data_IF_432046364767
#
_entry.id   IF_432046364767
#
_cell.length_a   1.000
_cell.length_b   1.000
_cell.length_c   1.000
_cell.angle_alpha   90.00
_cell.angle_beta   90.00
_cell.angle_gamma   90.00
#
_symmetry.space_group_name_H-M   'P 1'
#
loop_
_entity.id
_entity.type
_entity.pdbx_description
1 polymer ?
#
# COMPACT_ATOMS: atom_id res chain seq x y z
N UNK A 1 -15.71 19.02 12.37
CA UNK A 1 -15.95 18.33 11.26
C UNK A 1 -15.10 16.97 11.88
N UNK A 2 -15.78 15.84 11.66
CA UNK A 2 -15.27 14.53 11.66
C UNK A 2 -14.03 14.16 10.52
N UNK A 3 -13.05 13.51 10.78
CA UNK A 3 -12.15 12.88 9.92
C UNK A 3 -12.49 11.63 9.55
N UNK A 4 -12.68 11.70 7.80
CA UNK A 4 -12.63 10.41 7.05
C UNK A 4 -11.98 9.40 7.53
N UNK A 5 -12.04 8.59 7.78
CA UNK A 5 -10.97 7.32 8.02
C UNK A 5 -11.20 5.91 7.75
N UNK A 6 -9.75 5.70 6.82
CA UNK A 6 -9.95 4.38 6.25
C UNK A 6 -10.72 2.92 7.25
N UNK A 7 -11.43 2.11 6.09
CA UNK A 7 -12.25 0.72 7.09
C UNK A 7 -11.00 -0.13 7.48
N UNK A 8 -9.94 -0.37 6.98
CA UNK A 8 -9.07 -1.23 7.55
C UNK A 8 -8.09 -0.15 7.16
N UNK A 9 -7.16 -0.28 8.09
CA UNK A 9 -5.40 0.15 8.19
C UNK A 9 -4.77 -0.56 6.86
N UNK A 10 -4.82 0.07 5.89
CA UNK A 10 -4.07 -0.51 4.79
C UNK A 10 -3.19 1.19 4.16
N UNK A 11 -2.49 0.83 3.93
CA UNK A 11 -0.84 1.45 3.22
C UNK A 11 -1.13 0.91 1.80
N UNK A 12 -0.93 1.86 0.60
CA UNK A 12 -0.52 1.31 -0.84
C UNK A 12 0.24 2.34 -1.84
N UNK A 13 1.04 2.00 -2.29
CA UNK A 13 2.23 2.54 -3.05
C UNK A 13 2.09 3.22 -4.23
N UNK A 14 1.08 4.18 -4.32
CA UNK A 14 0.17 4.76 -5.27
C UNK A 14 0.86 6.14 -5.61
N UNK A 15 1.69 6.25 -4.85
CA UNK A 15 2.22 8.16 -4.78
C UNK A 15 3.92 8.02 -5.59
N UNK A 16 4.33 7.15 -5.78
CA UNK A 16 6.07 6.73 -6.62
C UNK A 16 5.21 7.30 -8.43
N UNK A 17 6.35 8.27 -8.49
CA UNK A 17 6.45 8.85 -10.05
C UNK A 17 5.91 7.51 -11.01
N UNK A 18 7.00 6.52 -10.81
CA UNK A 18 6.88 5.10 -11.68
C UNK A 18 5.08 4.60 -11.76
N UNK A 19 4.61 4.59 -10.69
CA UNK A 19 3.26 4.08 -10.41
C UNK A 19 2.46 4.10 -11.73
N UNK A 20 2.34 5.62 -12.34
CA UNK A 20 1.76 5.72 -13.77
C UNK A 20 2.22 4.86 -15.00
N UNK A 21 3.49 5.22 -14.91
CA UNK A 21 3.95 4.40 -16.10
C UNK A 21 3.48 2.50 -16.52
N UNK A 22 3.77 2.34 -14.82
CA UNK A 22 3.57 0.78 -14.60
C UNK A 22 1.72 0.41 -14.83
N UNK A 23 1.24 1.36 -14.45
CA UNK A 23 -0.20 0.79 -14.34
C UNK A 23 -0.44 1.02 -16.24
N UNK A 24 0.03 1.82 -16.87
CA UNK A 24 -0.02 1.92 -17.89
C UNK A 24 0.55 0.81 -19.16
N UNK A 25 1.65 0.15 -18.26
CA UNK A 25 2.04 -1.14 -19.26
C UNK A 25 1.32 -1.98 -18.53
N UNK A 26 1.07 -2.23 -17.97
CA UNK A 26 -0.34 -3.36 -17.63
C UNK A 26 -1.01 -3.15 -18.38
N UNK A 27 -1.78 -2.18 -18.42
CA UNK A 27 -3.08 -1.83 -19.23
C UNK A 27 -3.10 -2.41 -20.75
N UNK A 28 -1.84 -1.67 -21.31
CA UNK A 28 -1.31 -2.52 -22.43
C UNK A 28 -1.43 -4.04 -22.63
N UNK A 29 -0.47 -4.40 -21.76
CA UNK A 29 -0.68 -6.14 -21.84
C UNK A 29 -1.87 -6.98 -21.41
N UNK A 30 -3.16 -6.39 -21.01
CA UNK A 30 -4.38 -6.89 -20.90
C UNK A 30 -5.39 -6.60 -21.94
N UNK A 31 -4.98 -5.31 -22.86
CA UNK A 31 -5.39 -4.90 -24.19
C UNK A 31 -5.21 -5.98 -25.53
N UNK A 32 -3.71 -6.35 -25.10
CA UNK A 32 -3.17 -7.17 -26.09
C UNK A 32 -3.02 -8.86 -25.66
N UNK A 33 -4.23 -8.95 -24.53
CA UNK A 33 -4.02 -10.06 -24.50
C UNK A 33 -5.24 -10.63 -25.11
N UNK A 34 -4.95 -11.75 -26.00
CA UNK A 34 -5.80 -12.43 -27.35
C UNK A 34 -6.79 -13.69 -26.65
N UNK A 35 -6.64 -14.12 -25.26
CA UNK A 35 -6.82 -14.80 -24.52
C UNK A 35 -8.14 -14.78 -24.06
N UNK A 36 -9.58 -15.10 -23.96
CA UNK A 36 -10.67 -14.23 -23.14
C UNK A 36 -10.37 -14.08 -21.35
N UNK A 37 -10.90 -12.77 -21.80
CA UNK A 37 -10.66 -11.77 -20.01
C UNK A 37 -12.17 -11.68 -19.30
N UNK A 38 -12.68 -12.82 -18.64
CA UNK A 38 -13.51 -12.70 -18.21
C UNK A 38 -14.32 -11.52 -17.20
N UNK A 39 -13.48 -10.79 -16.65
CA UNK A 39 -13.60 -9.44 -15.68
C UNK A 39 -12.29 -8.42 -15.79
N UNK A 40 -12.51 -7.58 -15.75
CA UNK A 40 -11.67 -6.18 -15.52
C UNK A 40 -10.29 -6.28 -14.53
N UNK A 41 -10.65 -7.73 -13.46
CA UNK A 41 -9.59 -8.14 -12.27
C UNK A 41 -8.59 -8.86 -12.68
N UNK A 42 -8.35 -9.44 -13.94
CA UNK A 42 -7.58 -10.50 -14.86
C UNK A 42 -6.86 -10.29 -14.89
N UNK A 43 -6.16 -8.13 -15.02
CA UNK A 43 -4.70 -8.12 -15.03
C UNK A 43 -4.09 -8.85 -14.42
N UNK A 44 -4.17 -9.10 -12.68
CA UNK A 44 -3.47 -9.20 -11.75
C UNK A 44 -2.65 -10.69 -12.07
N UNK A 45 -3.29 -11.47 -12.66
CA UNK A 45 -3.43 -12.65 -13.52
C UNK A 45 -2.17 -12.82 -14.78
N UNK A 46 -2.34 -11.62 -15.57
CA UNK A 46 -1.62 -11.26 -16.49
C UNK A 46 -0.35 -10.43 -16.35
N UNK A 47 -0.28 -9.56 -14.92
CA UNK A 47 0.59 -8.96 -14.47
C UNK A 47 0.92 -8.82 -13.13
N UNK A 48 2.40 -9.34 -12.76
CA UNK A 48 2.86 -9.33 -11.25
C UNK A 48 2.59 -7.98 -10.90
N UNK A 49 1.83 -7.82 -9.43
CA UNK A 49 1.42 -6.89 -8.52
C UNK A 49 2.82 -6.09 -8.20
N UNK A 50 4.02 -6.66 -8.27
CA UNK A 50 5.12 -5.79 -7.98
C UNK A 50 5.40 -4.80 -8.87
N UNK A 51 5.26 -4.74 -10.32
CA UNK A 51 5.78 -4.56 -11.56
C UNK A 51 3.84 -3.40 -11.59
N UNK A 52 3.75 -3.19 -11.20
CA UNK A 52 2.54 -2.18 -11.37
C UNK A 52 2.29 -1.41 -9.76
N UNK A 53 3.37 -1.30 -8.63
CA UNK A 53 3.36 -1.30 -7.73
C UNK A 53 1.62 -1.22 -6.59
N UNK A 54 1.13 -2.21 -7.03
CA UNK A 54 -0.58 -2.36 -6.79
C UNK A 54 -0.33 -4.21 -5.88
N UNK A 55 0.41 -3.18 -4.49
CA UNK A 55 0.60 -4.26 -3.53
C UNK A 55 -0.46 -3.20 -2.28
N UNK A 56 -0.58 -3.97 -1.57
CA UNK A 56 -1.56 -3.01 -0.25
C UNK A 56 -1.01 -3.81 0.73
N UNK A 57 -0.06 -3.40 1.84
CA UNK A 57 0.13 -3.78 3.30
C UNK A 57 -0.82 -3.19 4.19
N UNK A 58 -1.29 -4.07 5.11
CA UNK A 58 -1.98 -4.01 6.17
C UNK A 58 -1.30 -4.45 7.42
N UNK A 59 -1.42 -3.31 8.28
CA UNK A 59 -0.39 -2.82 9.46
C UNK A 59 -1.63 -2.65 11.02
N UNK A 60 -1.85 -3.51 11.95
CA UNK A 60 -2.50 -2.94 13.01
C UNK A 60 -1.92 -1.96 13.42
N UNK A 61 -2.52 -1.14 14.62
CA UNK A 61 -1.94 -0.59 15.84
C UNK A 61 -0.73 -1.35 16.75
N UNK A 62 -1.13 -2.62 17.14
CA UNK A 62 -0.70 -3.23 17.96
C UNK A 62 0.92 -3.69 16.74
N UNK A 63 0.70 -4.19 15.71
CA UNK A 63 2.30 -4.31 15.20
C UNK A 63 2.96 -3.72 14.82
N UNK A 64 2.50 -2.15 14.60
CA UNK A 64 3.31 -0.79 14.45
C UNK A 64 4.07 -0.44 16.04
N UNK A 65 3.40 -0.95 16.84
CA UNK A 65 3.94 -0.51 18.24
C UNK A 65 5.17 -1.91 18.36
N UNK A 66 4.23 -3.52 18.34
CA UNK A 66 5.74 -4.56 18.44
C UNK A 66 7.17 -4.18 17.78
N UNK A 67 6.46 -3.14 16.10
CA UNK A 67 7.55 -3.47 15.18
C UNK A 67 8.93 -2.55 15.56
N UNK A 68 8.26 -1.30 16.23
CA UNK A 68 9.24 0.03 17.24
C UNK A 68 9.84 -0.87 18.09
N UNK A 69 8.99 -1.31 18.90
CA UNK A 69 9.92 -2.16 20.61
C UNK A 69 11.06 -2.80 19.91
N UNK A 70 10.68 -3.54 18.95
CA UNK A 70 11.90 -4.67 18.16
C UNK A 70 12.87 -3.81 17.64
N UNK A 71 12.60 -2.83 16.79
CA UNK A 71 13.45 -2.16 15.77
C UNK A 71 14.23 -0.96 16.42
N UNK A 72 15.62 -1.66 16.76
CA UNK A 72 16.33 -0.29 17.30
C UNK A 72 16.42 1.07 15.94
N UNK A 73 16.47 0.61 14.92
CA UNK A 73 16.31 1.96 13.87
C UNK A 73 15.12 2.88 14.04
N UNK A 74 14.12 2.09 14.33
CA UNK A 74 12.67 2.50 14.58
C UNK A 74 12.48 3.58 16.35
N UNK A 75 13.52 3.20 17.27
CA UNK A 75 13.67 3.76 18.39
C UNK A 75 14.22 5.44 17.91
N UNK A 76 15.17 5.00 17.17
CA UNK A 76 16.01 6.39 16.96
C UNK A 76 15.51 7.15 15.91
N UNK A 77 14.50 6.87 15.15
CA UNK A 77 13.67 7.39 14.35
C UNK A 77 12.66 8.43 14.91
N UNK A 78 12.02 7.38 15.82
CA UNK A 78 10.69 7.51 16.32
C UNK A 78 11.11 7.83 17.58
N UNK A 79 11.04 8.97 18.28
CA UNK A 79 11.52 8.86 19.88
C UNK A 79 10.51 8.37 20.88
N UNK A 80 8.94 8.65 20.65
CA UNK A 80 8.04 8.21 21.18
C UNK A 80 7.16 7.30 20.77
N UNK A 81 6.34 6.56 21.83
CA UNK A 81 5.22 5.91 20.97
C UNK A 81 4.63 6.71 20.16
N UNK A 82 3.90 7.89 21.04
CA UNK A 82 3.04 9.21 20.31
C UNK A 82 3.35 8.92 18.94
N UNK A 83 4.58 9.29 18.43
CA UNK A 83 4.93 9.73 17.19
C UNK A 83 4.99 8.15 16.34
N UNK A 84 4.84 7.04 16.98
CA UNK A 84 5.06 5.90 16.18
C UNK A 84 3.40 5.99 15.82
N UNK A 85 2.47 5.77 16.66
CA UNK A 85 0.97 6.21 16.47
C UNK A 85 0.36 7.48 15.40
N UNK A 86 1.18 8.13 15.33
CA UNK A 86 1.07 9.13 14.37
C UNK A 86 1.47 9.24 12.91
N UNK A 87 2.71 8.68 13.17
CA UNK A 87 3.05 7.91 11.68
C UNK A 87 1.94 6.84 10.86
N UNK A 88 1.84 5.88 12.15
CA UNK A 88 1.18 5.23 10.96
C UNK A 88 -0.47 4.88 11.23
N UNK A 89 -0.79 6.38 11.94
CA UNK A 89 -2.32 6.87 11.46
C UNK A 89 -2.21 7.49 10.18
N UNK A 90 -1.27 8.83 9.82
CA UNK A 90 -1.16 9.00 8.86
C UNK A 90 -0.78 8.11 7.31
N UNK A 91 -0.15 6.98 7.20
CA UNK A 91 0.16 5.83 6.75
C UNK A 91 -0.81 4.99 6.17
N UNK A 92 -1.93 4.62 7.56
CA UNK A 92 -2.66 3.63 6.87
C UNK A 92 -3.66 3.80 7.83
N UNK A 93 -4.25 4.59 8.77
CA UNK A 93 -5.53 5.18 8.71
C UNK A 93 -6.16 6.17 8.39
N UNK A 94 -5.42 7.46 7.97
CA UNK A 94 -5.94 8.64 7.65
C UNK A 94 -6.03 8.34 5.67
N UNK A 95 -7.22 8.80 5.78
CA UNK A 95 -7.34 9.01 3.92
C UNK A 95 -6.96 10.11 3.55
#
# INVERSE_FOLDING_TARGET
MSKSVKKSPAWTDHTTPGTRWSKRRASNAVRRFTSDVQNGKWYRKLYCSWNICDYRFYKTKQQAIQEWEASRWLRDRLLTQADVLNDWEKSYRRK
#
